data_IF_128270105446
#
_entry.id   IF_128270105446
#
_cell.length_a   1.000
_cell.length_b   1.000
_cell.length_c   1.000
_cell.angle_alpha   90.00
_cell.angle_beta   90.00
_cell.angle_gamma   90.00
#
_symmetry.space_group_name_H-M   'P 1'
#
loop_
_entity.id
_entity.type
_entity.pdbx_description
1 polymer ?
#
# COMPACT_ATOMS: atom_id res chain seq x y z
N UNK A 1 -51.31 2.09 -19.27
CA UNK A 1 -50.17 2.40 -19.73
C UNK A 1 -49.25 2.09 -18.80
N UNK A 2 -48.85 1.30 -18.02
CA UNK A 2 -47.88 1.03 -17.13
C UNK A 2 -46.49 1.15 -17.85
N UNK A 3 -45.64 2.28 -17.46
CA UNK A 3 -44.16 2.00 -17.53
C UNK A 3 -43.24 1.33 -16.28
N UNK A 4 -43.25 0.04 -17.20
CA UNK A 4 -42.39 -1.06 -16.65
C UNK A 4 -41.07 -0.88 -16.31
N UNK A 5 -40.24 0.18 -15.57
CA UNK A 5 -38.82 0.32 -14.92
C UNK A 5 -38.19 -0.82 -15.54
N UNK A 6 -37.46 -1.03 -16.03
CA UNK A 6 -36.29 -2.22 -16.07
C UNK A 6 -35.87 -2.06 -15.26
N UNK A 7 -35.76 -2.50 -13.81
CA UNK A 7 -34.32 -2.81 -12.74
C UNK A 7 -33.36 -2.81 -13.70
N UNK A 8 -32.34 -2.82 -14.28
CA UNK A 8 -30.90 -3.09 -14.28
C UNK A 8 -30.46 -3.96 -13.46
N UNK A 9 -30.03 -4.87 -13.03
CA UNK A 9 -29.08 -5.67 -12.05
C UNK A 9 -27.76 -5.23 -12.38
N UNK A 10 -27.50 -3.94 -12.65
CA UNK A 10 -26.05 -3.48 -12.26
C UNK A 10 -25.72 -4.21 -10.80
N UNK A 11 -24.42 -4.44 -10.40
CA UNK A 11 -23.56 -4.38 -9.50
C UNK A 11 -23.22 -2.96 -8.80
N UNK A 12 -23.92 -2.59 -7.66
CA UNK A 12 -23.33 -1.38 -7.07
C UNK A 12 -22.13 -1.45 -6.80
N UNK A 13 -21.14 -0.78 -6.99
CA UNK A 13 -19.95 -0.52 -7.29
C UNK A 13 -19.67 0.72 -6.09
N UNK A 14 -19.41 1.39 -5.52
CA UNK A 14 -19.01 2.58 -4.58
C UNK A 14 -17.97 2.93 -4.81
N UNK A 15 -17.55 4.11 -5.28
CA UNK A 15 -15.88 4.57 -5.11
C UNK A 15 -15.32 4.51 -3.69
N UNK A 16 -14.48 3.59 -3.91
CA UNK A 16 -13.46 3.10 -2.79
C UNK A 16 -12.65 4.01 -2.35
N UNK A 17 -12.14 5.04 -1.59
CA UNK A 17 -11.52 5.98 -1.07
C UNK A 17 -10.65 5.70 -1.20
N UNK A 18 -8.93 6.62 -1.49
CA UNK A 18 -8.02 6.18 -2.18
C UNK A 18 -7.23 5.76 -0.95
N UNK A 19 -7.23 6.64 0.52
CA UNK A 19 -6.66 5.85 1.57
C UNK A 19 -7.13 4.45 2.26
N UNK A 20 -7.82 3.92 1.54
CA UNK A 20 -8.57 2.64 1.79
C UNK A 20 -7.81 2.25 1.30
N UNK A 21 -8.15 2.44 -0.27
CA UNK A 21 -6.39 1.45 -1.10
C UNK A 21 -5.62 1.39 -0.99
N UNK A 22 -4.85 2.50 -0.56
CA UNK A 22 -3.23 2.68 0.17
C UNK A 22 -3.08 1.70 1.41
N UNK A 23 -3.84 1.85 2.18
CA UNK A 23 -4.32 0.82 3.51
C UNK A 23 -4.60 -0.82 2.69
N UNK A 24 -5.26 -1.16 1.97
CA UNK A 24 -5.25 -2.30 1.69
C UNK A 24 -3.92 -3.01 0.66
N UNK A 25 -3.36 -1.96 0.02
CA UNK A 25 -2.26 -2.48 -0.04
C UNK A 25 -1.08 -2.73 0.27
N UNK A 26 -0.78 -1.79 1.39
CA UNK A 26 0.22 -1.97 2.29
C UNK A 26 0.02 -3.06 3.35
N UNK A 27 -1.62 -3.54 3.51
CA UNK A 27 -1.31 -4.92 4.49
C UNK A 27 -1.37 -5.79 3.66
N UNK A 28 -1.73 -5.78 1.79
CA UNK A 28 -1.10 -7.28 1.21
C UNK A 28 0.57 -7.22 1.26
N UNK A 29 1.03 -5.96 1.48
CA UNK A 29 2.20 -6.32 0.92
C UNK A 29 2.80 -6.81 2.76
N UNK A 30 2.60 -6.44 3.55
CA UNK A 30 2.47 -6.67 4.92
C UNK A 30 2.73 -8.44 4.61
N UNK A 31 1.34 -9.10 4.47
CA UNK A 31 1.32 -10.42 4.26
C UNK A 31 2.33 -11.29 3.48
N UNK A 32 2.89 -10.48 2.51
CA UNK A 32 3.53 -11.15 1.26
C UNK A 32 4.87 -11.62 2.10
N UNK A 33 5.44 -10.34 2.66
CA UNK A 33 6.71 -10.18 3.70
C UNK A 33 7.03 -11.18 4.32
N UNK A 34 5.83 -11.35 5.28
CA UNK A 34 5.51 -12.37 6.23
C UNK A 34 5.78 -13.52 5.61
N UNK A 35 4.92 -13.88 4.59
CA UNK A 35 4.81 -15.27 4.46
C UNK A 35 6.03 -15.70 3.67
N UNK A 36 6.70 -14.50 3.09
CA UNK A 36 8.12 -14.79 2.32
C UNK A 36 9.53 -14.95 3.75
N UNK A 37 8.93 -14.51 4.60
CA UNK A 37 10.11 -14.73 6.10
C UNK A 37 9.70 -16.55 6.54
N UNK A 38 8.08 -16.61 6.62
CA UNK A 38 8.24 -18.12 6.76
C UNK A 38 8.43 -19.17 6.29
N UNK A 39 8.37 -18.57 5.12
CA UNK A 39 8.46 -19.61 3.65
C UNK A 39 9.99 -20.17 3.90
N UNK A 40 11.01 -19.34 4.28
CA UNK A 40 12.71 -19.16 3.90
C UNK A 40 12.76 -20.21 5.21
N UNK A 41 12.55 -20.09 6.41
CA UNK A 41 12.33 -21.31 7.57
C UNK A 41 12.34 -22.53 6.80
N UNK A 42 11.47 -22.93 5.86
CA UNK A 42 11.41 -24.32 5.34
C UNK A 42 12.56 -24.61 4.12
N UNK A 43 13.63 -23.99 3.88
CA UNK A 43 14.82 -23.99 2.97
C UNK A 43 15.63 -24.90 4.53
N UNK A 44 15.86 -26.11 3.42
CA UNK A 44 17.18 -26.90 4.15
C UNK A 44 18.16 -26.44 4.98
N UNK A 45 18.16 -26.35 6.29
CA UNK A 45 19.87 -25.84 6.51
C UNK A 45 19.34 -24.25 7.55
N UNK A 46 18.02 -23.81 6.99
CA UNK A 46 17.87 -22.43 7.31
C UNK A 46 17.50 -22.61 9.47
N UNK A 47 16.63 -23.79 9.81
CA UNK A 47 16.10 -24.13 11.14
C UNK A 47 17.70 -24.00 11.98
N UNK A 48 18.39 -24.89 10.93
CA UNK A 48 19.72 -25.22 12.36
C UNK A 48 20.96 -23.89 12.05
N UNK A 49 21.08 -22.78 11.16
CA UNK A 49 21.70 -22.00 11.44
C UNK A 49 21.30 -20.91 12.49
N UNK A 50 20.02 -20.70 12.54
CA UNK A 50 19.04 -19.92 13.47
C UNK A 50 19.35 -20.68 15.09
N UNK A 51 19.16 -22.26 14.94
CA UNK A 51 19.46 -22.58 16.19
C UNK A 51 21.00 -22.49 16.68
N UNK A 52 21.76 -22.23 15.79
CA UNK A 52 23.20 -21.65 15.73
C UNK A 52 23.56 -20.49 16.29
N UNK A 53 22.62 -19.04 16.19
CA UNK A 53 22.73 -18.24 16.42
C UNK A 53 22.93 -17.48 15.19
N UNK A 54 22.61 -18.03 13.92
CA UNK A 54 23.00 -17.15 12.50
C UNK A 54 21.42 -17.13 12.23
N UNK A 55 21.80 -15.55 11.56
CA UNK A 55 20.51 -15.84 10.60
C UNK A 55 21.11 -14.98 9.12
N UNK A 56 20.62 -15.13 7.37
CA UNK A 56 21.37 -15.21 6.66
C UNK A 56 22.88 -15.32 6.68
N UNK A 57 24.14 -14.08 7.10
CA UNK A 57 25.32 -14.05 7.29
C UNK A 57 25.86 -13.56 8.58
N UNK A 58 24.44 -13.29 9.44
CA UNK A 58 24.41 -12.08 10.96
C UNK A 58 24.64 -13.46 11.68
N UNK A 59 25.31 -12.26 12.92
CA UNK A 59 25.06 -13.43 13.76
C UNK A 59 23.65 -12.50 14.85
N UNK A 60 22.86 -13.27 15.27
CA UNK A 60 21.79 -13.06 16.24
C UNK A 60 22.25 -12.16 17.16
N UNK A 61 21.46 -11.28 17.40
CA UNK A 61 21.69 -9.93 18.32
C UNK A 61 20.68 -9.20 18.65
N UNK A 62 20.49 -8.42 19.62
CA UNK A 62 19.38 -7.38 20.03
C UNK A 62 19.30 -6.35 19.23
N UNK A 63 20.68 -6.08 18.42
CA UNK A 63 20.88 -5.00 17.74
C UNK A 63 20.07 -5.43 16.41
N UNK A 64 20.43 -6.72 15.98
CA UNK A 64 20.03 -7.27 14.90
C UNK A 64 18.47 -7.36 14.59
N UNK A 65 17.64 -7.92 16.04
CA UNK A 65 16.35 -7.86 15.68
C UNK A 65 15.75 -6.41 15.90
N UNK A 66 16.54 -5.61 16.50
CA UNK A 66 15.87 -4.14 16.69
C UNK A 66 15.71 -3.50 14.67
N UNK A 67 16.65 -3.65 14.12
CA UNK A 67 16.94 -3.39 12.74
C UNK A 67 15.80 -4.54 11.72
N UNK A 68 15.63 -5.62 12.37
CA UNK A 68 14.51 -6.30 11.61
C UNK A 68 13.08 -5.62 12.09
N UNK A 69 12.91 -5.81 13.51
CA UNK A 69 11.72 -5.05 14.09
C UNK A 69 11.53 -3.35 12.96
N UNK A 70 12.59 -2.40 13.19
CA UNK A 70 11.75 -1.37 12.45
C UNK A 70 11.80 -1.46 10.80
N UNK A 71 12.20 -2.34 10.44
CA UNK A 71 12.18 -2.45 8.77
C UNK A 71 10.35 -3.21 8.83
N UNK A 72 9.94 -4.06 9.34
CA UNK A 72 8.85 -4.41 9.45
C UNK A 72 8.08 -3.42 10.24
N UNK A 73 7.98 -2.52 11.14
CA UNK A 73 7.17 -1.58 11.81
C UNK A 73 6.73 -0.66 10.86
N UNK A 74 7.83 0.17 9.57
CA UNK A 74 8.02 0.62 8.44
C UNK A 74 6.10 0.48 7.92
N UNK A 75 6.03 -0.85 7.16
CA UNK A 75 4.91 -1.08 6.42
C UNK A 75 3.52 -1.48 7.53
N UNK A 76 3.73 -1.80 8.38
CA UNK A 76 2.94 -1.79 9.17
C UNK A 76 1.91 -0.40 9.95
N UNK A 77 2.87 0.55 10.03
CA UNK A 77 2.08 1.98 10.39
C UNK A 77 2.14 2.60 9.33
N UNK A 78 2.15 2.01 7.92
CA UNK A 78 2.05 2.65 7.25
C UNK A 78 0.48 2.49 6.74
N UNK A 79 -0.11 1.32 7.23
CA UNK A 79 -1.39 0.82 7.26
C UNK A 79 -2.44 1.75 7.27
N UNK A 80 -1.66 2.05 9.05
CA UNK A 80 -2.43 2.95 9.67
C UNK A 80 -2.59 4.36 8.85
N UNK A 81 -1.20 4.93 8.72
CA UNK A 81 -1.08 6.31 8.75
C UNK A 81 -2.06 6.47 7.19
N UNK A 82 -2.19 5.73 6.27
CA UNK A 82 -2.50 6.00 4.97
C UNK A 82 -4.31 5.54 5.10
N UNK A 83 -4.91 5.84 6.39
CA UNK A 83 -6.18 5.79 6.81
C UNK A 83 -6.20 7.38 7.90
N UNK A 84 -5.56 7.92 8.21
CA UNK A 84 -5.34 8.78 9.07
C UNK A 84 -4.78 10.18 8.91
N UNK A 85 -3.64 10.27 8.01
CA UNK A 85 -3.08 11.24 7.34
C UNK A 85 -3.98 12.11 6.79
N UNK A 86 -3.75 13.52 6.77
CA UNK A 86 -4.07 14.46 5.69
C UNK A 86 -3.45 13.96 4.82
N UNK A 87 -4.56 14.23 3.07
CA UNK A 87 -4.13 13.68 1.71
C UNK A 87 -2.91 14.03 1.00
N UNK A 88 -2.35 15.78 1.77
CA UNK A 88 -0.80 16.04 1.65
C UNK A 88 0.10 15.30 1.59
N UNK A 89 0.06 14.57 3.17
CA UNK A 89 0.69 14.11 3.89
C UNK A 89 1.09 12.58 3.43
N UNK A 90 0.31 12.22 3.29
CA UNK A 90 -0.50 10.48 3.11
C UNK A 90 -0.23 10.47 1.92
N UNK A 91 0.03 11.06 0.77
CA UNK A 91 0.68 11.07 -0.72
C UNK A 91 2.08 11.33 -0.59
N UNK A 92 2.77 12.20 0.06
CA UNK A 92 4.61 12.42 0.56
C UNK A 92 4.72 11.37 1.25
N UNK A 93 4.17 10.99 2.25
CA UNK A 93 4.90 9.69 3.10
C UNK A 93 4.84 8.11 1.93
N UNK A 94 3.63 8.05 1.31
CA UNK A 94 3.81 6.99 0.26
C UNK A 94 4.94 7.21 -0.91
N UNK A 95 4.87 8.33 -1.19
CA UNK A 95 5.79 8.05 -2.75
C UNK A 95 7.41 8.58 -1.74
N UNK A 96 7.68 8.37 -0.52
CA UNK A 96 9.16 8.23 -0.30
C UNK A 96 9.30 6.84 0.49
N UNK A 97 8.42 6.21 1.11
CA UNK A 97 8.33 4.93 2.02
C UNK A 97 8.12 3.99 0.91
N UNK A 98 7.10 3.79 -0.10
CA UNK A 98 7.30 2.76 -0.98
C UNK A 98 8.45 2.66 -1.94
N UNK A 99 9.45 3.12 -2.23
CA UNK A 99 11.04 2.94 -2.90
C UNK A 99 11.40 3.19 -1.97
N UNK A 100 11.63 3.30 -0.72
CA UNK A 100 12.67 2.69 0.21
C UNK A 100 12.13 0.97 0.11
N UNK A 101 11.33 0.47 0.20
CA UNK A 101 10.95 -0.86 0.12
C UNK A 101 12.01 -2.05 -0.82
N UNK A 102 12.58 -1.15 -2.30
CA UNK A 102 13.03 -1.81 -3.10
C UNK A 102 13.86 -2.26 -2.83
N UNK A 103 14.90 -1.49 -2.16
CA UNK A 103 16.27 -2.31 -1.68
C UNK A 103 15.64 -3.45 -0.77
N UNK A 104 14.91 -3.00 0.08
CA UNK A 104 14.92 -4.36 1.41
C UNK A 104 14.52 -5.57 0.73
N UNK A 105 13.15 -5.64 -0.71
CA UNK A 105 12.84 -6.76 -1.56
C UNK A 105 14.22 -7.16 -2.04
N UNK A 106 15.28 -6.75 -2.70
CA UNK A 106 16.44 -7.41 -3.27
C UNK A 106 17.47 -7.69 -1.81
N UNK A 107 17.59 -7.15 -1.53
CA UNK A 107 18.35 -8.04 0.60
C UNK A 107 18.16 -9.15 0.44
N UNK A 108 16.49 -9.54 0.29
CA UNK A 108 15.70 -10.60 1.17
C UNK A 108 16.31 -11.85 -0.44
N UNK A 109 16.40 -11.63 -1.29
CA UNK A 109 16.58 -12.39 -2.31
C UNK A 109 18.36 -12.59 -2.35
N UNK A 110 19.11 -11.70 -2.02
CA UNK A 110 21.02 -11.67 -2.08
C UNK A 110 21.01 -13.17 -1.11
N UNK A 111 22.16 -13.96 -1.45
CA UNK A 111 22.43 -14.89 -1.20
C UNK A 111 21.56 -16.13 -1.77
N UNK A 112 19.82 -16.08 -2.09
CA UNK A 112 19.38 -16.98 -2.38
C UNK A 112 20.31 -18.27 -3.22
N UNK A 113 19.80 -19.52 -3.31
CA UNK A 113 20.58 -20.15 -4.01
C UNK A 113 19.96 -20.40 -5.17
N UNK A 114 20.36 -21.00 -6.47
CA UNK A 114 19.80 -21.11 -8.00
C UNK A 114 18.80 -21.55 -8.13
N UNK A 115 18.45 -22.75 -7.09
CA UNK A 115 17.14 -23.54 -6.89
C UNK A 115 15.92 -23.33 -6.06
N UNK A 116 16.15 -21.77 -5.52
CA UNK A 116 15.00 -21.13 -5.46
C UNK A 116 14.66 -19.44 -6.15
N UNK A 117 15.67 -19.48 -7.35
CA UNK A 117 15.59 -18.41 -8.25
C UNK A 117 14.05 -17.89 -8.69
N UNK A 118 13.59 -19.00 -9.10
CA UNK A 118 11.83 -19.10 -9.12
C UNK A 118 10.86 -18.60 -8.24
N UNK A 119 10.97 -19.06 -7.13
CA UNK A 119 10.25 -18.78 -5.85
C UNK A 119 10.35 -17.26 -5.48
N UNK A 120 11.81 -16.59 -5.50
CA UNK A 120 12.20 -15.49 -5.23
C UNK A 120 11.84 -14.54 -6.81
N UNK A 121 11.92 -14.93 -7.54
CA UNK A 121 11.64 -14.02 -8.70
C UNK A 121 10.01 -13.55 -8.76
N UNK A 122 9.41 -14.99 -8.00
CA UNK A 122 7.59 -14.87 -8.44
C UNK A 122 7.37 -13.62 -7.06
N UNK A 123 8.03 -14.11 -6.03
CA UNK A 123 7.64 -12.93 -4.35
C UNK A 123 8.24 -11.34 -4.78
N UNK A 124 9.28 -11.02 -5.13
CA UNK A 124 9.51 -9.53 -5.53
C UNK A 124 8.74 -9.55 -6.47
N UNK A 125 8.19 -10.20 -7.88
CA UNK A 125 7.47 -9.91 -8.81
C UNK A 125 6.45 -9.35 -8.31
N UNK A 126 5.28 -10.00 -7.47
CA UNK A 126 4.62 -9.27 -6.65
C UNK A 126 4.13 -8.16 -5.91
N UNK A 127 5.24 -8.02 -5.06
CA UNK A 127 5.85 -7.33 -4.33
C UNK A 127 6.58 -5.96 -5.02
N UNK A 128 6.59 -5.78 -6.30
CA UNK A 128 6.89 -4.57 -7.15
C UNK A 128 5.41 -4.43 -7.65
N UNK A 129 4.90 -5.42 -7.94
CA UNK A 129 3.36 -4.63 -8.73
C UNK A 129 2.39 -3.94 -7.42
N UNK A 130 2.50 -4.50 -6.24
CA UNK A 130 1.73 -3.67 -5.28
C UNK A 130 2.29 -2.53 -4.85
N UNK A 131 4.20 -2.26 -4.77
CA UNK A 131 4.45 -0.67 -4.24
C UNK A 131 4.72 -0.06 -5.67
N UNK A 132 4.15 -0.43 -7.13
CA UNK A 132 3.92 -0.15 -8.59
C UNK A 132 2.54 0.62 -8.32
N UNK A 133 1.45 -0.33 -7.03
CA UNK A 133 0.36 0.02 -7.69
C UNK A 133 -0.08 1.58 -6.43
N UNK A 134 1.09 1.14 -5.51
CA UNK A 134 0.61 2.60 -4.03
C UNK A 134 1.39 3.71 -4.91
N UNK A 135 2.50 3.43 -5.47
CA UNK A 135 3.24 4.75 -6.07
C UNK A 135 2.31 5.61 -7.03
N UNK A 136 1.54 4.66 -7.69
CA UNK A 136 0.94 5.11 -8.99
C UNK A 136 0.01 5.63 -8.57
N UNK A 137 -0.82 5.18 -7.69
CA UNK A 137 -2.01 5.99 -6.70
C UNK A 137 -1.54 6.84 -5.83
N UNK A 138 -0.90 7.05 -5.19
CA UNK A 138 -0.36 8.34 -4.70
C UNK A 138 0.17 9.39 -5.53
N UNK A 139 0.72 8.61 -6.98
CA UNK A 139 1.29 10.39 -7.80
C UNK A 139 0.15 10.68 -8.53
N UNK A 140 -0.53 9.71 -8.74
CA UNK A 140 -2.44 10.32 -9.40
C UNK A 140 -3.23 10.65 -8.45
N UNK A 141 -3.12 10.84 -7.49
CA UNK A 141 -3.61 11.29 -6.17
C UNK A 141 -4.84 12.79 -6.60
N UNK A 142 -6.08 12.34 -6.14
CA UNK A 142 -7.21 13.51 -7.01
C UNK A 142 -6.96 14.38 -6.56
N UNK A 143 -6.77 15.78 -7.24
CA UNK A 143 -7.25 16.95 -6.76
C UNK A 143 -8.25 17.76 -6.96
N UNK A 144 -9.27 18.52 -5.52
CA UNK A 144 -10.18 18.70 -5.71
C UNK A 144 -9.91 19.68 -6.20
N UNK A 145 -10.39 20.18 -7.90
CA UNK A 145 -10.82 21.15 -8.40
C UNK A 145 -11.37 22.54 -7.27
N UNK A 146 -11.07 23.58 -7.09
CA UNK A 146 -11.69 24.77 -6.35
C UNK A 146 -12.88 24.70 -7.03
N UNK A 147 -13.91 24.79 -5.96
CA UNK A 147 -15.38 25.21 -5.94
C UNK A 147 -15.41 26.30 -6.69
N UNK A 148 -15.91 26.58 -7.97
CA UNK A 148 -15.85 27.18 -9.01
C UNK A 148 -17.09 28.84 -8.01
N UNK A 149 -16.48 29.32 -7.64
CA UNK A 149 -17.42 30.49 -6.75
C UNK A 149 -19.18 30.55 -7.81
N UNK A 150 -19.96 30.05 -7.46
CA UNK A 150 -21.21 29.92 -8.47
C UNK A 150 -21.04 32.06 -8.43
N UNK A 151 -21.11 32.62 -9.55
CA UNK A 151 -21.62 34.05 -9.94
C UNK A 151 -22.93 34.27 -8.86
N UNK A 152 -23.47 35.07 -8.00
CA UNK A 152 -24.25 35.72 -7.10
C UNK A 152 -26.00 34.80 -8.31
N UNK A 153 -26.81 34.21 -8.10
CA UNK A 153 -27.68 34.10 -8.87
C UNK A 153 -28.88 35.64 -8.87
N UNK A 154 -28.44 35.82 -10.48
CA UNK A 154 -29.36 37.06 -10.56
C UNK A 154 -30.94 36.78 -10.37
N UNK A 155 -31.15 36.05 -9.65
CA UNK A 155 -32.42 35.86 -8.94
C UNK A 155 -33.45 36.52 -7.91
N UNK A 156 -31.82 37.58 -6.93
CA UNK A 156 -32.36 38.14 -5.84
C UNK A 156 -33.15 39.75 -6.74
N UNK A 157 -32.65 39.96 -8.04
CA UNK A 157 -32.85 41.05 -8.18
C UNK A 157 -34.18 41.41 -8.95
N UNK A 158 -34.89 40.30 -9.07
CA UNK A 158 -36.33 39.98 -9.54
C UNK A 158 -37.27 40.56 -8.49
N UNK A 159 -36.91 40.12 -7.17
CA UNK A 159 -37.68 40.40 -6.16
C UNK A 159 -38.47 41.84 -5.40
N UNK A 160 -37.94 42.83 -6.36
CA UNK A 160 -38.25 43.70 -5.86
C UNK A 160 -39.56 44.70 -5.97
N UNK A 161 -41.20 44.87 -5.56
CA UNK A 161 -42.09 45.28 -5.91
C UNK A 161 -41.98 46.34 -6.52
N UNK A 162 -41.63 46.76 -7.47
CA UNK A 162 -42.48 48.12 -8.43
C UNK A 162 -43.90 48.59 -7.56
N UNK A 163 -43.45 49.50 -6.67
CA UNK A 163 -44.20 50.08 -6.11
C UNK A 163 -45.08 51.56 -7.50
#
# INVERSE_FOLDING_TARGET
MTIRTKTSNLLDNPPIPLQAKLAAAWTSLMFLVIYIDYYHLYQPGEIDLIRGGVIFEFDISGTLMSIFFVIIAIPALMIMLSMTLPARVNRATNLVVAPLYIPVMVFNAAGASWDYAFYYALTIGVEVLILAFILRAAWTWPRTAPLATMPPSREADRALPQA
#
